data_IF_703234083107
#
_entry.id   IF_703234083107
#
_cell.length_a   1.000
_cell.length_b   1.000
_cell.length_c   1.000
_cell.angle_alpha   90.00
_cell.angle_beta   90.00
_cell.angle_gamma   90.00
#
_symmetry.space_group_name_H-M   'P 1'
#
loop_
_entity.id
_entity.type
_entity.pdbx_description
1 polymer ?
#
# COMPACT_ATOMS: atom_id res chain seq x y z
N UNK A 1 53.60 36.78 -19.27
CA UNK A 1 54.78 36.86 -19.88
C UNK A 1 55.04 35.22 -19.10
N UNK A 2 55.10 34.95 -20.02
CA UNK A 2 55.57 33.24 -20.59
C UNK A 2 57.25 32.78 -19.34
N UNK A 3 57.08 31.62 -20.49
CA UNK A 3 58.57 30.96 -20.55
C UNK A 3 58.74 29.98 -19.06
N UNK A 4 58.83 28.85 -19.45
CA UNK A 4 58.95 27.88 -20.22
C UNK A 4 60.47 27.06 -19.90
N UNK A 5 60.32 25.47 -19.91
CA UNK A 5 61.40 24.53 -20.40
C UNK A 5 62.39 23.90 -19.43
N UNK A 6 62.99 23.08 -18.99
CA UNK A 6 62.56 21.63 -19.65
C UNK A 6 63.90 21.10 -19.27
N UNK A 7 63.51 19.47 -19.30
CA UNK A 7 64.55 18.03 -18.84
C UNK A 7 66.58 18.27 -18.58
N UNK A 8 66.02 17.03 -17.91
CA UNK A 8 68.04 16.68 -17.46
C UNK A 8 67.69 15.16 -16.91
N UNK A 9 67.50 14.05 -16.99
CA UNK A 9 68.30 12.53 -17.04
C UNK A 9 68.98 12.10 -15.59
N UNK A 10 68.97 10.78 -15.53
CA UNK A 10 69.66 10.13 -15.29
C UNK A 10 69.70 9.43 -13.76
N UNK A 11 69.64 7.17 -14.51
CA UNK A 11 70.31 6.73 -13.65
C UNK A 11 69.58 6.02 -12.52
N UNK A 12 69.18 4.53 -12.97
CA UNK A 12 68.92 3.47 -12.09
C UNK A 12 70.49 2.41 -12.05
N UNK A 13 71.19 1.85 -11.54
CA UNK A 13 70.46 0.52 -11.59
C UNK A 13 70.34 -0.55 -9.95
N UNK A 14 69.85 -1.20 -9.89
CA UNK A 14 70.22 -2.76 -9.13
C UNK A 14 69.15 -3.42 -8.46
N UNK A 15 68.60 -4.85 -9.61
CA UNK A 15 68.01 -5.75 -9.01
C UNK A 15 68.98 -7.08 -8.46
N UNK A 16 68.84 -7.57 -7.66
CA UNK A 16 69.01 -8.87 -7.46
C UNK A 16 67.35 -9.85 -6.87
N UNK A 17 67.55 -10.88 -6.92
CA UNK A 17 66.58 -12.13 -6.70
C UNK A 17 66.42 -12.32 -5.45
N UNK A 18 65.15 -13.00 -5.30
CA UNK A 18 64.83 -13.89 -3.87
C UNK A 18 63.47 -14.40 -3.77
N UNK A 19 63.20 -14.92 -4.55
CA UNK A 19 61.34 -15.70 -4.33
C UNK A 19 61.58 -16.35 -2.69
N UNK A 20 60.01 -15.92 -2.11
CA UNK A 20 60.07 -17.21 -1.36
C UNK A 20 58.34 -16.65 -1.44
N UNK A 21 57.55 -17.31 -1.72
CA UNK A 21 55.87 -17.42 -1.45
C UNK A 21 55.72 -17.89 -0.23
N UNK A 22 54.53 -17.05 0.28
CA UNK A 22 53.41 -17.27 1.30
C UNK A 22 52.36 -16.10 1.55
N UNK A 23 51.68 -15.99 0.54
CA UNK A 23 50.56 -15.10 0.34
C UNK A 23 49.59 -15.27 1.95
N UNK A 24 49.81 -14.12 2.97
CA UNK A 24 48.42 -13.88 3.61
C UNK A 24 47.90 -12.56 2.83
N UNK A 25 46.50 -13.13 2.53
CA UNK A 25 45.95 -11.58 2.14
C UNK A 25 45.17 -11.34 3.45
N UNK A 26 45.45 -9.79 3.90
CA UNK A 26 44.74 -8.66 4.77
C UNK A 26 44.24 -7.73 3.79
N UNK A 27 43.71 -7.60 3.18
CA UNK A 27 43.20 -6.58 2.35
C UNK A 27 41.90 -6.10 3.45
N UNK A 28 42.30 -4.74 3.37
CA UNK A 28 41.76 -3.40 4.37
C UNK A 28 40.95 -3.03 3.54
N UNK A 29 39.31 -3.08 3.25
CA UNK A 29 38.05 -1.96 2.93
C UNK A 29 38.14 -0.76 3.62
N UNK A 30 38.21 -0.13 2.60
CA UNK A 30 37.75 1.32 2.94
C UNK A 30 36.72 1.13 3.39
N UNK A 31 35.92 1.55 4.40
CA UNK A 31 34.83 1.77 5.14
C UNK A 31 33.95 3.69 4.63
N UNK A 32 33.98 3.87 3.07
CA UNK A 32 33.18 4.56 2.76
C UNK A 32 31.99 4.74 3.31
N UNK A 33 31.19 5.04 4.46
CA UNK A 33 30.29 5.55 5.09
C UNK A 33 29.57 6.36 3.95
N UNK A 34 29.08 6.16 3.08
CA UNK A 34 27.77 6.60 2.31
C UNK A 34 26.94 6.69 3.28
N UNK A 35 26.06 7.92 3.83
CA UNK A 35 24.65 7.69 4.24
C UNK A 35 23.75 7.43 3.67
N UNK A 36 23.35 5.87 4.39
CA UNK A 36 21.75 5.53 3.77
C UNK A 36 21.04 6.47 3.60
N UNK A 37 20.41 6.63 2.67
CA UNK A 37 18.65 7.26 2.35
C UNK A 37 17.69 6.60 3.06
N UNK A 38 17.00 7.16 3.65
CA UNK A 38 15.87 7.45 4.48
C UNK A 38 14.67 6.75 3.17
N UNK A 39 15.40 5.91 2.07
CA UNK A 39 14.43 5.40 1.42
C UNK A 39 14.12 3.64 1.44
N UNK A 40 14.74 3.58 2.47
CA UNK A 40 15.37 1.82 2.15
C UNK A 40 13.68 0.76 3.30
N UNK A 41 12.80 0.90 2.29
CA UNK A 41 11.65 -0.03 3.05
C UNK A 41 12.11 -1.03 2.59
N UNK A 42 12.93 -2.04 3.21
CA UNK A 42 13.79 -3.12 3.35
C UNK A 42 12.48 -4.10 3.32
N UNK A 43 12.26 -5.31 1.99
CA UNK A 43 11.40 -5.90 2.04
C UNK A 43 10.30 -5.46 1.46
N UNK A 44 9.94 -4.27 0.91
CA UNK A 44 8.78 -4.22 -0.43
C UNK A 44 8.85 -5.17 -1.69
N UNK A 45 7.89 -5.69 -1.79
CA UNK A 45 7.59 -6.60 -3.07
C UNK A 45 6.61 -6.01 -4.06
N UNK A 46 7.59 -5.38 -5.46
CA UNK A 46 6.78 -5.04 -6.44
C UNK A 46 6.91 -5.92 -8.14
N UNK A 47 5.79 -6.48 -8.12
CA UNK A 47 5.74 -7.17 -9.16
C UNK A 47 4.97 -6.87 -10.45
N UNK A 48 5.26 -6.93 -11.54
CA UNK A 48 4.73 -6.63 -12.73
C UNK A 48 4.17 -7.67 -13.57
N UNK A 49 3.28 -7.97 -13.42
CA UNK A 49 2.63 -9.88 -13.97
C UNK A 49 2.44 -9.84 -15.78
N UNK A 50 3.51 -10.91 -16.30
CA UNK A 50 3.24 -10.87 -17.49
C UNK A 50 5.22 -10.17 -18.64
N UNK A 51 5.57 -9.47 -17.78
CA UNK A 51 6.92 -8.95 -18.02
C UNK A 51 7.65 -10.32 -18.39
N UNK A 52 9.30 -10.06 -19.30
CA UNK A 52 10.04 -10.90 -19.23
C UNK A 52 10.77 -10.89 -18.57
N UNK A 53 11.20 -12.47 -17.74
CA UNK A 53 11.92 -12.51 -16.70
C UNK A 53 12.94 -11.72 -16.26
N UNK A 54 14.08 -11.45 -17.16
CA UNK A 54 14.82 -10.64 -17.57
C UNK A 54 14.61 -9.14 -16.92
N UNK A 55 13.24 -8.43 -17.11
CA UNK A 55 13.11 -7.34 -17.30
C UNK A 55 12.94 -6.84 -15.53
N UNK A 56 13.00 -5.75 -15.63
CA UNK A 56 12.94 -4.94 -14.00
C UNK A 56 13.02 -3.38 -14.38
N UNK A 57 12.15 -2.43 -13.93
CA UNK A 57 12.36 -0.76 -14.40
C UNK A 57 11.88 -0.32 -12.93
N UNK A 58 12.31 0.83 -12.99
CA UNK A 58 11.09 2.15 -12.14
C UNK A 58 10.80 2.52 -12.70
N UNK A 59 9.20 2.74 -12.56
CA UNK A 59 8.49 3.25 -12.79
C UNK A 59 8.06 4.78 -12.55
N UNK A 60 8.25 5.38 -13.84
CA UNK A 60 8.70 6.91 -13.99
C UNK A 60 7.16 7.96 -13.29
N UNK A 61 6.27 7.36 -13.06
CA UNK A 61 5.33 8.55 -12.32
C UNK A 61 5.17 7.70 -10.70
N UNK A 62 5.66 6.70 -10.52
CA UNK A 62 5.14 6.24 -8.91
C UNK A 62 6.31 6.02 -7.86
N UNK A 63 7.90 6.41 -9.06
CA UNK A 63 9.47 5.98 -8.75
C UNK A 63 9.21 4.42 -7.80
N UNK A 64 8.48 3.12 -8.05
CA UNK A 64 8.19 2.04 -7.70
C UNK A 64 8.89 1.22 -8.80
N UNK A 65 10.07 0.48 -7.98
CA UNK A 65 10.79 -0.32 -9.03
C UNK A 65 10.13 -1.90 -8.85
N UNK A 66 9.89 -1.93 -10.14
CA UNK A 66 8.70 -3.30 -10.61
C UNK A 66 9.83 -4.26 -11.04
N UNK A 67 9.48 -5.75 -10.85
CA UNK A 67 10.08 -7.04 -11.49
C UNK A 67 9.59 -8.09 -11.67
N UNK A 68 9.97 -8.91 -12.62
CA UNK A 68 9.14 -9.97 -13.33
C UNK A 68 8.40 -11.13 -12.44
N UNK A 69 6.92 -11.49 -12.71
CA UNK A 69 6.75 -12.23 -11.67
C UNK A 69 7.57 -14.04 -12.03
N UNK A 70 8.26 -13.82 -12.88
CA UNK A 70 8.81 -15.57 -12.91
C UNK A 70 8.92 -16.10 -11.85
N UNK A 71 9.98 -15.19 -10.83
CA UNK A 71 10.12 -16.23 -9.66
C UNK A 71 8.90 -16.31 -8.61
N UNK A 72 8.03 -15.96 -8.57
CA UNK A 72 6.89 -15.96 -7.56
C UNK A 72 5.95 -17.38 -8.38
N UNK A 73 5.69 -17.24 -9.59
CA UNK A 73 4.44 -18.10 -9.99
C UNK A 73 4.98 -19.21 -11.28
N UNK A 74 4.92 -19.86 -11.26
CA UNK A 74 5.28 -21.51 -12.32
C UNK A 74 4.05 -22.16 -13.67
N UNK A 75 2.89 -21.07 -12.94
CA UNK A 75 2.10 -21.48 -14.46
C UNK A 75 1.53 -20.09 -15.19
N UNK A 76 0.69 -20.11 -15.94
CA UNK A 76 -0.09 -19.06 -16.74
C UNK A 76 1.08 -19.15 -18.20
N UNK A 77 0.38 -17.51 -18.68
CA UNK A 77 1.29 -17.14 -20.07
C UNK A 77 1.08 -15.81 -19.70
N UNK A 78 2.10 -15.46 -19.98
CA UNK A 78 2.23 -13.97 -20.37
C UNK A 78 1.71 -13.22 -21.70
N UNK A 79 0.68 -12.22 -21.79
CA UNK A 79 -0.07 -11.86 -22.23
C UNK A 79 0.39 -10.17 -22.46
N UNK A 80 0.37 -9.34 -23.63
CA UNK A 80 -0.30 -7.71 -23.68
C UNK A 80 -1.58 -7.62 -23.72
N UNK A 81 -1.65 -6.31 -23.59
CA UNK A 81 -2.91 -5.86 -23.44
C UNK A 81 -3.33 -5.58 -25.18
N UNK A 82 -4.09 -5.50 -25.71
CA UNK A 82 -4.68 -5.07 -27.18
C UNK A 82 -4.30 -3.46 -27.66
N UNK A 83 -3.18 -3.81 -28.75
CA UNK A 83 -2.72 -2.91 -28.60
C UNK A 83 -3.55 -1.46 -29.61
N UNK A 84 -4.60 -1.45 -29.68
CA UNK A 84 -5.79 -0.75 -30.22
C UNK A 84 -6.06 0.40 -28.65
N UNK A 85 -5.49 -0.42 -27.42
CA UNK A 85 -5.71 0.54 -26.13
C UNK A 85 -4.80 1.19 -25.78
N UNK A 86 -3.29 1.13 -26.18
CA UNK A 86 -1.85 1.30 -26.11
C UNK A 86 -1.86 3.04 -25.83
N UNK A 87 -2.86 3.68 -26.43
CA UNK A 87 -2.89 5.21 -26.62
C UNK A 87 -3.84 5.94 -25.69
N UNK A 88 -4.69 5.09 -25.28
CA UNK A 88 -5.59 5.46 -23.80
C UNK A 88 -5.57 5.37 -22.59
N UNK A 89 -4.07 4.30 -22.34
CA UNK A 89 -3.86 3.73 -21.04
C UNK A 89 -2.51 4.51 -20.50
N UNK A 90 -2.21 5.08 -19.16
CA UNK A 90 -0.80 5.05 -18.95
C UNK A 90 0.02 4.20 -19.19
N UNK A 91 1.34 3.93 -19.39
CA UNK A 91 2.09 3.17 -19.63
C UNK A 91 2.72 2.42 -18.18
N UNK A 92 3.40 1.22 -17.98
CA UNK A 92 3.25 0.39 -16.30
C UNK A 92 2.80 -0.43 -16.62
N UNK A 93 2.64 -1.20 -15.21
CA UNK A 93 1.96 -2.51 -15.06
C UNK A 93 0.76 -2.59 -15.44
N UNK A 94 -0.34 -2.01 -16.01
CA UNK A 94 -1.31 -2.01 -17.57
C UNK A 94 -1.04 -2.52 -18.28
N UNK A 95 0.32 -2.97 -19.23
CA UNK A 95 0.50 -2.87 -20.44
C UNK A 95 0.86 -4.53 -20.60
N UNK A 96 0.85 -5.47 -19.51
CA UNK A 96 0.87 -6.77 -19.56
C UNK A 96 0.26 -7.47 -18.76
N UNK A 97 -0.29 -8.73 -18.76
CA UNK A 97 -1.01 -9.60 -17.75
C UNK A 97 0.07 -11.11 -18.31
N UNK A 98 -0.49 -11.48 -16.38
CA UNK A 98 -0.19 -12.89 -16.52
C UNK A 98 -1.76 -13.62 -16.69
N UNK A 99 -2.00 -14.59 -17.22
CA UNK A 99 -3.24 -14.84 -17.71
C UNK A 99 -3.27 -16.63 -17.47
N UNK A 100 -4.23 -17.18 -17.30
CA UNK A 100 -4.28 -18.52 -16.55
C UNK A 100 -5.99 -19.48 -17.14
N UNK A 101 -5.28 -19.75 -18.38
CA UNK A 101 -6.40 -20.12 -19.00
C UNK A 101 -6.64 -21.76 -18.96
N UNK A 102 -5.70 -22.49 -18.44
CA UNK A 102 -5.26 -24.51 -18.02
C UNK A 102 -6.28 -24.41 -16.91
N UNK A 103 -5.39 -24.12 -15.45
CA UNK A 103 -5.62 -24.32 -14.07
C UNK A 103 -6.43 -23.80 -13.66
N UNK A 104 -7.40 -24.36 -12.98
CA UNK A 104 -8.68 -23.51 -12.38
C UNK A 104 -8.39 -23.15 -11.19
N UNK A 105 -7.14 -23.00 -10.37
CA UNK A 105 -6.63 -22.36 -9.20
C UNK A 105 -5.12 -22.26 -9.33
N UNK A 106 -4.61 -20.93 -9.47
CA UNK A 106 -3.12 -20.64 -9.57
C UNK A 106 -2.66 -19.46 -8.49
N UNK A 107 -1.63 -19.87 -7.93
CA UNK A 107 -1.18 -19.66 -6.40
C UNK A 107 0.43 -19.09 -6.92
N UNK A 108 0.31 -17.60 -6.38
CA UNK A 108 1.66 -16.83 -6.16
C UNK A 108 2.16 -16.96 -4.87
N UNK A 109 3.83 -17.33 -4.84
CA UNK A 109 3.92 -17.75 -3.47
C UNK A 109 5.08 -16.53 -3.62
N UNK A 110 4.67 -15.98 -2.23
CA UNK A 110 5.58 -14.60 -1.77
C UNK A 110 6.59 -15.34 -0.68
N UNK A 111 7.31 -14.27 0.03
CA UNK A 111 7.97 -14.65 1.24
C UNK A 111 7.53 -13.24 2.09
N UNK A 112 7.37 -13.35 3.30
CA UNK A 112 7.16 -12.38 4.27
C UNK A 112 8.96 -11.63 4.73
N UNK A 113 9.20 -10.38 3.55
CA UNK A 113 10.38 -10.48 3.87
C UNK A 113 10.81 -9.60 5.39
N UNK A 114 9.98 -9.11 6.16
CA UNK A 114 10.39 -9.12 7.65
C UNK A 114 9.62 -10.34 8.68
N UNK A 115 9.23 -11.37 8.14
CA UNK A 115 8.79 -12.21 8.79
C UNK A 115 7.03 -12.07 9.67
N UNK A 116 6.76 -12.90 10.37
CA UNK A 116 5.89 -13.32 11.04
C UNK A 116 5.30 -12.08 12.13
N UNK A 117 3.89 -11.83 12.28
CA UNK A 117 4.00 -10.41 13.51
C UNK A 117 4.00 -8.74 12.73
N UNK A 118 4.38 -9.16 11.61
CA UNK A 118 4.21 -8.03 10.93
C UNK A 118 2.95 -7.51 10.22
N UNK A 119 2.54 -6.60 9.87
CA UNK A 119 1.34 -6.18 9.01
C UNK A 119 1.83 -5.65 7.35
N UNK A 120 0.99 -6.57 7.20
CA UNK A 120 1.55 -6.43 5.50
C UNK A 120 0.06 -5.68 4.45
N UNK A 121 0.57 -4.84 3.79
CA UNK A 121 -0.61 -4.35 3.05
C UNK A 121 -0.24 -5.38 1.81
N UNK A 122 -1.27 -5.86 1.54
CA UNK A 122 -1.18 -6.32 -0.30
C UNK A 122 -2.11 -5.89 -1.34
N UNK A 123 -1.51 -5.63 -2.24
CA UNK A 123 -2.26 -5.50 -3.31
C UNK A 123 -2.51 -5.99 -4.45
N UNK A 124 -3.33 -6.30 -4.74
CA UNK A 124 -3.55 -6.85 -6.36
C UNK A 124 -4.50 -5.91 -7.64
N UNK A 125 -3.69 -5.61 -8.55
CA UNK A 125 -4.55 -4.79 -9.27
C UNK A 125 -4.29 -5.48 -10.98
N UNK A 126 -5.61 -5.00 -11.69
CA UNK A 126 -6.13 -5.84 -12.49
C UNK A 126 -6.87 -4.89 -13.65
N UNK A 127 -6.68 -5.05 -15.19
CA UNK A 127 -6.97 -5.08 -15.94
C UNK A 127 -7.22 -5.39 -17.20
N UNK A 128 -7.88 -5.73 -17.97
CA UNK A 128 -8.11 -6.61 -18.79
C UNK A 128 -7.19 -6.26 -19.87
N UNK A 129 -7.71 -5.28 -20.67
CA UNK A 129 -6.93 -4.90 -22.06
C UNK A 129 -7.28 -5.14 -23.12
N UNK A 130 -8.23 -6.24 -22.75
CA UNK A 130 -8.72 -7.29 -24.32
C UNK A 130 -7.60 -7.97 -24.47
N UNK A 131 -6.90 -8.64 -23.64
CA UNK A 131 -5.21 -9.50 -24.04
C UNK A 131 -5.73 -10.42 -24.50
N UNK A 132 -6.70 -10.79 -24.78
CA UNK A 132 -7.12 -12.31 -25.47
C UNK A 132 -8.19 -12.65 -26.74
N UNK A 133 -8.31 -10.73 -27.34
CA UNK A 133 -9.25 -10.73 -28.23
C UNK A 133 -10.64 -11.21 -28.20
N UNK A 134 -10.95 -11.52 -27.34
CA UNK A 134 -12.59 -11.89 -27.19
C UNK A 134 -12.94 -11.18 -26.84
N UNK A 135 -12.95 -9.89 -26.05
CA UNK A 135 -13.82 -9.11 -25.70
C UNK A 135 -15.11 -9.53 -25.19
N UNK A 136 -14.76 -10.12 -23.84
CA UNK A 136 -15.21 -10.86 -22.91
C UNK A 136 -14.85 -10.54 -21.38
N UNK A 137 -15.71 -9.57 -20.62
CA UNK A 137 -14.86 -9.07 -19.49
C UNK A 137 -15.16 -10.36 -18.50
N UNK A 138 -13.72 -10.98 -18.04
CA UNK A 138 -13.68 -11.93 -17.35
C UNK A 138 -14.23 -11.98 -16.21
N UNK A 139 -14.99 -12.87 -14.95
CA UNK A 139 -15.19 -12.82 -13.85
C UNK A 139 -14.48 -14.19 -12.89
N UNK A 140 -13.99 -13.76 -11.50
CA UNK A 140 -13.17 -14.90 -11.42
C UNK A 140 -12.83 -14.53 -9.49
N UNK A 141 -12.10 -15.56 -8.87
CA UNK A 141 -12.29 -14.97 -7.36
C UNK A 141 -10.71 -14.67 -6.67
N UNK A 142 -10.34 -14.04 -5.94
CA UNK A 142 -9.07 -13.86 -5.02
C UNK A 142 -8.76 -14.85 -3.90
N UNK A 143 -7.99 -15.58 -3.23
CA UNK A 143 -7.74 -16.16 -2.16
C UNK A 143 -6.56 -15.56 -1.41
N UNK A 144 -6.72 -15.39 -0.41
CA UNK A 144 -5.24 -15.56 0.32
C UNK A 144 -5.18 -17.08 1.19
N UNK A 145 -4.47 -17.56 0.67
CA UNK A 145 -4.38 -19.08 1.17
C UNK A 145 -5.59 -19.76 0.57
N UNK A 146 -6.41 -20.47 1.21
CA UNK A 146 -7.31 -21.11 1.05
C UNK A 146 -8.89 -20.28 1.57
N UNK A 147 -8.49 -18.77 2.07
CA UNK A 147 -9.51 -18.31 2.69
C UNK A 147 -10.34 -17.28 1.30
N UNK A 148 -11.22 -17.06 1.19
CA UNK A 148 -11.57 -16.18 0.31
C UNK A 148 -11.18 -14.53 0.68
N UNK A 149 -10.94 -14.27 -0.57
CA UNK A 149 -10.71 -12.33 -0.50
C UNK A 149 -11.96 -12.17 -1.18
N UNK A 150 -11.78 -12.22 -2.56
CA UNK A 150 -12.94 -11.14 -2.95
C UNK A 150 -13.14 -11.44 -4.44
N UNK A 151 -13.59 -11.03 -4.76
CA UNK A 151 -14.19 -11.39 -6.78
C UNK A 151 -13.68 -10.23 -7.55
N UNK A 152 -13.31 -10.77 -8.43
CA UNK A 152 -12.53 -9.71 -9.71
C UNK A 152 -13.63 -9.50 -10.55
N UNK A 153 -14.51 -8.34 -11.28
CA UNK A 153 -15.16 -7.83 -12.03
C UNK A 153 -15.10 -6.56 -12.79
N UNK A 154 -15.16 -6.94 -14.04
CA UNK A 154 -14.85 -5.27 -14.18
C UNK A 154 -16.00 -4.77 -15.04
N UNK A 155 -16.71 -3.72 -15.25
CA UNK A 155 -17.05 -2.51 -16.11
C UNK A 155 -17.08 -2.43 -17.61
N UNK A 156 -15.90 -2.12 -17.70
CA UNK A 156 -15.57 -2.54 -19.59
C UNK A 156 -13.86 -2.90 -19.40
N UNK A 157 -13.38 -2.74 -20.75
CA UNK A 157 -11.81 -3.42 -20.77
C UNK A 157 -11.29 -2.47 -20.24
N UNK A 158 -10.94 -1.49 -20.01
CA UNK A 158 -10.02 -0.21 -19.30
C UNK A 158 -10.08 -0.03 -17.88
N UNK A 159 -11.29 -0.77 -17.40
CA UNK A 159 -11.66 -0.12 -15.78
C UNK A 159 -10.57 -1.27 -15.43
N UNK A 160 -9.99 -0.91 -14.30
CA UNK A 160 -8.65 -0.75 -13.40
C UNK A 160 -9.58 -1.18 -12.18
N UNK A 161 -9.29 -2.45 -11.83
CA UNK A 161 -9.50 -3.39 -10.63
C UNK A 161 -8.63 -3.31 -9.81
N UNK A 162 -8.83 -2.62 -8.33
CA UNK A 162 -7.60 -3.04 -7.21
C UNK A 162 -8.53 -3.61 -6.05
N UNK A 163 -7.39 -4.23 -5.83
CA UNK A 163 -7.96 -5.21 -4.53
C UNK A 163 -7.13 -4.90 -3.52
N UNK A 164 -7.36 -4.17 -1.95
CA UNK A 164 -6.23 -4.59 -1.42
C UNK A 164 -6.49 -4.92 0.31
N UNK A 165 -5.80 -5.48 0.81
CA UNK A 165 -5.91 -6.08 2.57
C UNK A 165 -4.98 -5.83 3.18
N UNK A 166 -5.44 -5.85 4.67
CA UNK A 166 -3.83 -5.60 5.75
C UNK A 166 -4.41 -7.00 5.92
N UNK A 167 -2.67 -8.09 6.29
CA UNK A 167 -2.64 -9.25 6.64
C UNK A 167 -1.69 -9.37 8.02
N UNK A 168 -1.78 -9.93 8.86
CA UNK A 168 -1.11 -10.29 9.64
C UNK A 168 -0.43 -12.15 9.45
N UNK A 169 0.02 -12.53 8.69
CA UNK A 169 0.84 -13.83 8.67
C UNK A 169 1.06 -14.81 9.99
N UNK A 170 0.71 -15.75 9.34
CA UNK A 170 0.70 -16.76 10.41
C UNK A 170 1.88 -17.86 10.11
N UNK A 171 2.08 -17.99 8.79
CA UNK A 171 3.46 -18.73 7.80
C UNK A 171 4.53 -17.70 7.12
N UNK A 172 5.42 -18.12 6.82
CA UNK A 172 6.50 -17.71 6.33
C UNK A 172 6.00 -17.79 5.13
N UNK A 173 5.32 -18.07 4.65
CA UNK A 173 5.09 -17.96 2.86
C UNK A 173 3.81 -17.40 3.05
N UNK A 174 3.27 -16.64 2.09
CA UNK A 174 1.85 -15.84 1.40
C UNK A 174 1.69 -16.73 0.31
N UNK A 175 0.14 -17.13 -0.33
CA UNK A 175 -0.34 -17.46 -0.99
C UNK A 175 -1.41 -16.71 -1.67
N UNK A 176 -1.29 -15.93 -2.98
CA UNK A 176 -2.14 -15.35 -3.36
C UNK A 176 -2.40 -16.19 -4.88
N UNK A 177 -4.47 -16.53 -4.47
CA UNK A 177 -4.70 -17.69 -5.28
C UNK A 177 -5.82 -16.61 -6.35
N UNK A 178 -5.61 -17.27 -7.63
CA UNK A 178 -6.91 -16.56 -8.57
C UNK A 178 -7.33 -17.89 -9.03
N UNK A 179 -8.46 -17.82 -8.54
CA UNK A 179 -9.63 -19.18 -8.79
C UNK A 179 -10.81 -18.97 -10.02
N UNK A 180 -10.81 -19.88 -11.12
CA UNK A 180 -11.56 -20.18 -11.78
C UNK A 180 -13.07 -20.29 -11.95
N UNK A 181 -13.72 -19.21 -11.59
CA UNK A 181 -14.99 -19.36 -11.82
C UNK A 181 -16.14 -19.84 -12.96
N UNK A 182 -15.20 -20.32 -14.04
CA UNK A 182 -15.80 -20.53 -14.84
C UNK A 182 -16.76 -19.46 -16.12
N UNK A 183 -16.44 -18.15 -15.55
CA UNK A 183 -16.99 -16.93 -16.26
C UNK A 183 -16.05 -15.86 -16.98
N UNK A 184 -14.44 -16.49 -17.32
CA UNK A 184 -13.59 -16.29 -17.97
C UNK A 184 -12.31 -16.69 -17.42
N UNK A 185 -11.34 -16.50 -18.04
CA UNK A 185 -9.74 -16.51 -17.54
C UNK A 185 -9.29 -15.67 -16.89
N UNK A 186 -9.04 -16.12 -15.48
CA UNK A 186 -8.41 -15.73 -14.52
C UNK A 186 -6.86 -15.18 -15.07
N UNK A 187 -6.57 -13.68 -14.39
CA UNK A 187 -5.19 -13.04 -14.68
C UNK A 187 -4.98 -11.87 -13.94
N UNK A 188 -3.75 -11.36 -13.67
CA UNK A 188 -3.13 -10.26 -13.00
C UNK A 188 -2.10 -9.44 -14.01
N UNK A 189 -2.42 -8.24 -13.18
CA UNK A 189 -1.28 -7.19 -14.31
C UNK A 189 -0.16 -6.64 -12.93
N UNK A 190 -0.63 -6.59 -11.66
CA UNK A 190 0.75 -6.20 -10.51
C UNK A 190 0.25 -6.72 -9.36
N UNK A 191 1.03 -7.66 -8.72
CA UNK A 191 0.82 -7.69 -7.10
C UNK A 191 2.17 -6.64 -6.18
N UNK A 192 1.68 -6.52 -5.39
CA UNK A 192 2.43 -5.23 -4.69
C UNK A 192 2.60 -5.88 -2.92
N UNK A 193 3.52 -5.38 -2.32
CA UNK A 193 3.39 -6.32 -1.26
C UNK A 193 4.46 -4.89 -0.10
N UNK A 194 3.71 -4.53 1.00
CA UNK A 194 4.48 -3.20 1.87
C UNK A 194 4.61 -3.84 3.15
N UNK A 195 4.97 -3.20 3.96
CA UNK A 195 5.12 -3.79 5.76
C UNK A 195 4.69 -2.45 6.25
N UNK A 196 4.04 -2.45 7.56
CA UNK A 196 3.47 -1.91 8.59
C UNK A 196 4.60 -1.22 9.57
N UNK A 197 4.99 -0.38 10.58
CA UNK A 197 5.82 -0.11 11.91
C UNK A 197 4.50 -1.05 12.82
N UNK A 198 5.23 -2.17 13.30
CA UNK A 198 4.44 -2.97 14.49
C UNK A 198 3.46 -2.32 15.10
N UNK A 199 3.26 -0.66 15.26
CA UNK A 199 2.20 -0.30 16.34
C UNK A 199 1.08 0.43 15.43
N UNK A 200 1.26 0.27 14.72
CA UNK A 200 -0.19 0.73 13.68
C UNK A 200 -0.92 -0.34 13.16
N UNK A 201 -1.99 0.07 12.86
CA UNK A 201 -3.49 -0.83 12.19
C UNK A 201 -3.14 -2.04 13.12
N UNK A 202 -2.86 -1.94 14.29
CA UNK A 202 -3.59 -3.43 15.52
C UNK A 202 -4.73 -3.54 15.66
N UNK A 203 -5.30 -4.77 15.21
CA UNK A 203 -6.36 -5.36 15.06
C UNK A 203 -6.48 -6.84 15.97
N UNK A 204 -7.47 -7.32 16.78
CA UNK A 204 -8.28 -9.16 16.68
C UNK A 204 -7.85 -9.45 15.61
N UNK A 205 -7.90 -9.00 14.59
CA UNK A 205 -8.35 -9.43 12.95
C UNK A 205 -7.20 -10.13 12.00
N UNK A 206 -7.30 -11.03 11.66
CA UNK A 206 -5.71 -11.09 10.70
C UNK A 206 -5.90 -11.07 9.46
N UNK A 207 -7.18 -10.47 8.79
CA UNK A 207 -7.22 -10.19 7.90
C UNK A 207 -8.70 -8.78 7.94
N UNK A 208 -8.02 -7.88 6.61
CA UNK A 208 -8.99 -6.58 7.15
C UNK A 208 -8.65 -6.52 4.86
N UNK A 209 -9.82 -5.96 4.67
CA UNK A 209 -9.52 -5.67 2.88
C UNK A 209 -10.36 -4.23 3.15
N UNK A 210 -9.53 -3.68 2.64
CA UNK A 210 -9.75 -1.71 2.17
C UNK A 210 -11.35 -2.01 1.57
N UNK A 211 -12.00 -0.70 2.47
CA UNK A 211 -13.41 -0.44 1.65
C UNK A 211 -13.00 0.80 0.88
N UNK A 212 -12.38 1.64 1.90
CA UNK A 212 -12.08 3.08 1.28
C UNK A 212 -10.97 4.02 1.82
N UNK A 213 -10.34 4.42 1.81
CA UNK A 213 -9.45 5.31 2.11
C UNK A 213 -9.00 6.76 1.34
N UNK A 214 -9.67 7.85 1.98
CA UNK A 214 -10.08 9.18 1.80
C UNK A 214 -8.84 9.95 1.78
N UNK A 215 -8.72 10.61 0.73
CA UNK A 215 -7.72 12.06 1.09
C UNK A 215 -9.22 12.93 1.14
N UNK A 216 -8.95 13.83 2.01
CA UNK A 216 -10.36 15.04 2.39
C UNK A 216 -10.12 16.02 2.24
N UNK A 217 -11.00 16.85 1.65
CA UNK A 217 -10.76 18.40 1.33
C UNK A 217 -9.56 18.35 0.21
N UNK A 218 -9.25 17.66 -0.19
CA UNK A 218 -8.10 17.38 -1.62
C UNK A 218 -8.43 18.38 -2.52
N UNK A 219 -7.16 19.34 -2.78
CA UNK A 219 -7.21 20.30 -3.59
C UNK A 219 -6.87 19.93 -5.51
N UNK A 220 -6.28 19.09 -5.98
CA UNK A 220 -5.43 18.32 -6.66
C UNK A 220 -6.39 17.40 -7.21
N UNK A 221 -7.10 16.90 -6.70
CA UNK A 221 -8.13 15.85 -7.31
C UNK A 221 -7.27 14.82 -7.44
N UNK A 222 -6.13 14.48 -7.40
CA UNK A 222 -4.77 13.53 -7.79
C UNK A 222 -5.12 12.08 -6.63
N UNK A 223 -4.98 10.77 -6.76
CA UNK A 223 -4.44 9.76 -5.95
C UNK A 223 -2.84 9.86 -5.29
N UNK A 224 -3.04 10.29 -4.13
CA UNK A 224 -1.78 10.52 -3.33
C UNK A 224 -1.35 9.46 -2.98
N UNK A 225 -0.08 8.52 -3.11
CA UNK A 225 0.63 7.00 -2.91
C UNK A 225 2.04 7.43 -2.73
N UNK A 226 2.82 6.85 -3.24
CA UNK A 226 4.47 6.39 -3.38
C UNK A 226 4.55 7.57 -4.41
N UNK A 227 6.14 8.81 -4.08
CA UNK A 227 6.66 9.00 -3.14
C UNK A 227 6.46 9.81 -1.86
N UNK A 228 5.22 10.30 -2.29
CA UNK A 228 4.32 10.88 -0.70
C UNK A 228 4.02 9.99 0.41
N UNK A 229 3.54 9.16 0.05
CA UNK A 229 3.26 8.01 1.38
C UNK A 229 4.24 6.54 0.97
N UNK A 230 5.13 6.98 2.00
CA UNK A 230 6.10 5.49 2.57
C UNK A 230 5.40 4.36 2.34
N UNK A 231 4.43 4.11 2.62
CA UNK A 231 3.91 3.10 2.74
C UNK A 231 2.99 2.78 1.34
N UNK A 232 2.84 3.49 0.64
CA UNK A 232 2.69 3.48 -0.62
C UNK A 232 0.92 3.06 -0.38
N UNK A 233 0.47 3.71 0.51
CA UNK A 233 -0.83 3.54 0.24
C UNK A 233 -1.71 4.46 -0.56
N UNK A 234 -2.81 3.93 -1.35
CA UNK A 234 -3.78 5.02 -2.16
C UNK A 234 -4.47 5.58 -1.35
N UNK A 235 -4.54 6.80 -1.24
CA UNK A 235 -5.24 7.89 -1.00
C UNK A 235 -6.35 8.30 -1.88
N UNK A 236 -7.53 8.59 -2.07
CA UNK A 236 -8.08 8.43 -3.36
C UNK A 236 -9.24 10.06 -2.40
N UNK A 237 -9.41 10.98 -3.56
CA UNK A 237 -9.56 12.52 -3.25
C UNK A 237 -11.27 12.31 -3.12
N UNK A 238 -12.00 12.91 -1.28
CA UNK A 238 -13.24 12.60 -1.35
C UNK A 238 -13.32 14.23 -1.22
N UNK A 239 -14.39 14.65 -1.64
CA UNK A 239 -14.74 16.25 -1.34
C UNK A 239 -16.09 15.94 -0.51
N UNK A 240 -16.48 16.61 0.36
CA UNK A 240 -17.66 16.12 1.15
C UNK A 240 -18.78 17.18 0.85
N UNK A 241 -20.13 16.82 0.19
CA UNK A 241 -21.11 18.04 0.03
C UNK A 241 -21.29 18.84 1.34
N UNK A 242 -21.51 20.19 1.07
CA UNK A 242 -22.42 20.75 2.12
C UNK A 242 -20.99 20.98 3.25
N UNK A 243 -19.65 21.19 2.98
CA UNK A 243 -18.41 21.19 3.69
C UNK A 243 -17.47 22.56 3.08
N UNK A 244 -16.71 22.85 3.80
CA UNK A 244 -15.92 23.81 3.73
C UNK A 244 -14.61 23.27 3.63
N UNK A 245 -13.59 23.28 2.15
CA UNK A 245 -12.52 23.39 2.17
C UNK A 245 -11.24 23.94 3.26
N UNK A 246 -10.17 23.21 3.76
CA UNK A 246 -9.29 24.17 3.97
C UNK A 246 -8.00 23.13 3.73
N UNK A 247 -6.93 24.28 3.62
CA UNK A 247 -5.90 24.06 3.16
C UNK A 247 -4.44 24.46 4.25
N UNK A 248 -3.54 24.65 4.18
CA UNK A 248 -2.07 24.98 4.76
C UNK A 248 -1.18 24.64 4.17
N UNK A 249 -0.04 25.87 3.90
CA UNK A 249 1.50 25.24 3.08
C UNK A 249 2.42 24.99 4.47
N UNK A 250 2.36 25.04 5.77
CA UNK A 250 3.07 24.75 6.54
C UNK A 250 2.88 23.21 6.61
N UNK A 251 4.01 22.83 7.08
CA UNK A 251 4.36 21.30 7.03
C UNK A 251 3.72 20.54 8.42
N UNK A 252 3.56 19.69 7.97
CA UNK A 252 2.80 18.49 8.94
C UNK A 252 3.62 17.68 9.41
N UNK A 253 3.73 17.37 11.19
CA UNK A 253 4.45 16.18 11.04
C UNK A 253 6.05 16.90 11.24
N UNK A 254 6.39 17.61 11.43
CA UNK A 254 8.09 18.26 10.69
C UNK A 254 8.87 17.45 12.12
N UNK A 255 8.96 17.26 13.08
CA UNK A 255 9.39 17.06 14.53
C UNK A 255 8.91 16.03 14.73
N UNK A 256 7.94 15.14 14.81
CA UNK A 256 7.67 13.53 15.41
C UNK A 256 6.35 13.36 14.02
N UNK A 257 6.95 11.65 14.22
CA UNK A 257 6.09 11.08 12.86
C UNK A 257 5.34 9.57 13.69
N UNK A 258 3.88 9.98 13.53
CA UNK A 258 2.94 8.74 13.69
C UNK A 258 3.44 7.61 13.51
N UNK A 259 2.77 6.64 14.07
CA UNK A 259 3.20 4.94 13.66
C UNK A 259 3.09 5.21 12.36
N UNK A 260 1.34 5.67 12.21
CA UNK A 260 0.78 5.46 10.52
C UNK A 260 1.81 6.07 9.57
N UNK A 261 2.48 6.93 9.76
CA UNK A 261 3.51 7.90 8.79
C UNK A 261 2.36 8.50 7.67
N UNK A 262 1.50 9.12 8.15
CA UNK A 262 0.38 9.88 7.15
C UNK A 262 1.30 10.64 6.36
N UNK A 263 0.80 10.95 4.88
CA UNK A 263 1.56 11.51 3.62
C UNK A 263 1.06 12.95 4.17
N UNK A 264 2.16 13.87 4.37
CA UNK A 264 1.79 15.90 4.20
C UNK A 264 0.94 15.80 3.31
N UNK A 265 1.33 15.55 2.23
CA UNK A 265 0.12 15.64 1.16
C UNK A 265 -1.47 15.58 1.62
N UNK A 266 -1.95 14.96 2.09
CA UNK A 266 -3.29 14.39 2.68
C UNK A 266 -3.06 15.41 3.85
N UNK A 267 -2.78 15.06 4.46
CA UNK A 267 -2.79 15.84 5.90
C UNK A 267 -2.67 17.57 6.08
N UNK A 268 -2.72 18.13 4.69
CA UNK A 268 -2.46 19.71 4.71
C UNK A 268 -3.76 20.06 4.19
N UNK A 269 -5.14 19.34 3.87
CA UNK A 269 -5.78 19.29 3.87
C UNK A 269 -7.15 18.77 4.49
N UNK A 270 -7.85 19.61 4.44
CA UNK A 270 -8.87 19.22 5.67
C UNK A 270 -10.78 19.73 5.12
N UNK A 271 -11.64 19.47 5.54
CA UNK A 271 -12.82 20.08 5.08
C UNK A 271 -13.38 20.37 7.06
N UNK A 272 -14.37 21.30 7.27
CA UNK A 272 -15.43 22.12 8.12
C UNK A 272 -16.69 21.61 7.96
N UNK A 273 -18.00 21.73 8.24
CA UNK A 273 -18.66 22.13 8.22
C UNK A 273 -18.94 23.26 7.46
N UNK A 274 -19.90 23.66 6.49
CA UNK A 274 -19.97 25.27 6.07
C UNK A 274 -20.43 25.80 7.02
N UNK A 275 -21.38 25.97 8.18
CA UNK A 275 -21.81 26.76 9.22
C UNK A 275 -21.12 26.17 10.32
N UNK A 276 -20.65 27.31 11.19
CA UNK A 276 -19.71 27.04 12.33
C UNK A 276 -20.32 26.72 13.60
N UNK A 277 -21.84 25.68 13.35
CA UNK A 277 -22.18 25.14 15.05
C UNK A 277 -22.90 23.84 14.21
N UNK A 278 -22.94 23.34 12.46
CA UNK A 278 -22.84 22.34 12.19
C UNK A 278 -22.29 21.50 12.44
N UNK A 279 -22.59 19.72 12.08
CA UNK A 279 -21.98 19.09 12.44
C UNK A 279 -21.10 18.48 10.83
N UNK A 280 -19.71 17.66 10.79
CA UNK A 280 -19.28 16.66 9.55
C UNK A 280 -20.05 15.58 9.45
N UNK A 281 -20.89 14.79 9.14
CA UNK A 281 -21.72 13.98 8.84
C UNK A 281 -21.16 12.91 7.42
N UNK A 282 -20.94 11.72 7.85
CA UNK A 282 -20.55 10.96 6.36
C UNK A 282 -21.50 9.59 6.50
N UNK A 283 -21.54 9.26 5.69
CA UNK A 283 -22.60 7.67 5.23
C UNK A 283 -22.22 6.86 4.72
N UNK A 284 -21.88 5.66 4.54
CA UNK A 284 -21.24 4.69 4.16
C UNK A 284 -21.70 3.78 4.32
N UNK A 285 -22.46 2.55 2.96
CA UNK A 285 -22.65 0.98 3.12
C UNK A 285 -21.50 0.15 2.20
N UNK A 286 -20.65 0.02 3.15
CA UNK A 286 -19.73 -1.69 2.81
C UNK A 286 -20.15 -2.47 2.58
N UNK A 287 -21.71 -2.44 2.01
CA UNK A 287 -22.36 -3.60 1.15
C UNK A 287 -22.58 -4.95 1.85
N UNK A 288 -21.84 -5.16 3.18
CA UNK A 288 -21.33 -6.24 4.05
C UNK A 288 -22.47 -6.14 5.02
N UNK A 289 -23.56 -6.57 5.17
CA UNK A 289 -24.35 -6.51 6.68
C UNK A 289 -23.79 -7.41 7.92
N UNK A 290 -23.24 -8.22 7.48
CA UNK A 290 -22.80 -9.39 8.28
C UNK A 290 -21.29 -9.36 9.04
N UNK A 291 -20.73 -8.14 7.81
CA UNK A 291 -18.97 -8.13 8.24
C UNK A 291 -18.82 -7.25 9.32
N UNK A 292 -17.83 -6.99 9.59
CA UNK A 292 -17.73 -5.67 10.79
C UNK A 292 -16.61 -5.27 10.38
N UNK A 293 -16.36 -4.02 10.77
CA UNK A 293 -14.91 -2.90 10.05
C UNK A 293 -14.40 -2.25 11.39
N UNK A 294 -13.39 -2.13 10.82
CA UNK A 294 -12.30 -0.62 11.50
C UNK A 294 -11.99 0.52 10.55
N UNK A 295 -12.29 1.47 11.55
CA UNK A 295 -12.31 2.63 11.18
C UNK A 295 -10.92 3.73 11.83
N UNK A 296 -9.91 4.50 10.78
CA UNK A 296 -9.24 4.91 11.52
C UNK A 296 -9.22 6.48 10.86
N UNK A 297 -9.94 7.13 11.82
CA UNK A 297 -9.64 9.32 11.68
C UNK A 297 -8.48 9.61 11.43
N UNK A 298 -7.99 10.58 10.26
CA UNK A 298 -7.07 11.09 10.82
C UNK A 298 -7.43 12.73 10.85
N UNK A 299 -6.57 13.05 11.32
CA UNK A 299 -6.41 14.85 11.67
C UNK A 299 -5.17 15.38 11.97
N UNK A 300 -5.44 16.51 11.59
CA UNK A 300 -4.32 17.79 11.93
C UNK A 300 -4.83 18.68 11.96
N UNK A 301 -4.45 20.04 13.00
CA UNK A 301 -4.68 21.31 13.63
C UNK A 301 -4.34 21.76 12.62
N UNK A 302 -4.71 22.42 10.99
CA UNK A 302 -4.12 22.99 10.00
C UNK A 302 -4.87 24.79 10.35
N UNK A 303 -5.22 25.14 10.83
CA UNK A 303 -5.90 26.65 10.77
C UNK A 303 -5.09 27.04 12.69
N UNK A 304 -4.46 28.10 12.76
CA UNK A 304 -3.73 28.92 13.91
C UNK A 304 -4.36 29.48 14.58
N UNK A 305 -4.80 28.74 15.39
CA UNK A 305 -5.64 29.34 16.38
C UNK A 305 -5.23 29.85 17.80
N UNK A 306 -5.89 31.20 17.99
CA UNK A 306 -5.42 32.00 19.30
C UNK A 306 -5.91 31.12 20.75
N UNK A 307 -5.03 31.95 21.41
CA UNK A 307 -5.31 31.12 23.07
C UNK A 307 -6.26 31.08 23.77
N UNK A 308 -7.30 32.24 23.04
CA UNK A 308 -8.83 32.18 23.55
C UNK A 308 -9.85 31.26 22.55
N UNK A 309 -9.36 30.68 21.84
CA UNK A 309 -10.15 29.88 20.56
C UNK A 309 -9.53 28.33 21.08
N UNK A 310 -10.89 27.50 20.26
CA UNK A 310 -9.89 26.13 20.95
C UNK A 310 -10.78 25.21 19.66
N UNK A 311 -10.37 24.28 19.13
CA UNK A 311 -11.36 23.12 18.48
C UNK A 311 -11.96 22.07 19.69
N UNK A 312 -13.17 21.75 19.99
CA UNK A 312 -12.94 20.45 20.61
C UNK A 312 -14.43 20.28 20.10
N UNK A 313 -14.49 18.92 19.80
CA UNK A 313 -15.38 17.95 19.28
C UNK A 313 -15.73 16.36 19.98
N UNK A 314 -17.20 16.06 19.65
CA UNK A 314 -17.20 14.88 19.86
C UNK A 314 -17.12 14.24 18.92
N UNK A 315 -17.23 12.73 18.22
CA UNK A 315 -17.00 11.90 17.47
C UNK A 315 -18.24 10.79 17.83
N UNK A 316 -19.06 10.58 16.73
CA UNK A 316 -20.10 9.48 16.81
C UNK A 316 -19.83 8.36 15.85
N UNK A 317 -20.23 7.25 16.03
CA UNK A 317 -20.36 6.12 15.01
C UNK A 317 -21.66 5.73 15.03
N UNK A 318 -22.45 5.55 14.03
CA UNK A 318 -23.94 4.90 14.67
C UNK A 318 -24.76 5.37 15.64
N UNK A 319 -24.78 6.30 16.03
CA UNK A 319 -25.36 6.97 17.01
C UNK A 319 -24.44 6.70 18.38
N UNK A 320 -23.19 5.66 18.36
CA UNK A 320 -22.54 5.64 19.84
C UNK A 320 -21.76 6.52 20.09
N UNK A 321 -21.04 6.87 20.75
CA UNK A 321 -19.87 7.53 21.30
C UNK A 321 -18.83 6.91 20.81
N UNK A 322 -17.74 7.29 19.74
CA UNK A 322 -16.35 6.81 19.53
C UNK A 322 -15.40 7.38 20.35
N UNK A 323 -15.41 8.83 20.02
CA UNK A 323 -14.08 9.57 21.21
C UNK A 323 -14.94 11.05 21.61
N UNK A 324 -14.39 11.34 22.82
CA UNK A 324 -15.25 12.37 23.53
C UNK A 324 -13.79 13.51 23.59
N UNK A 325 -14.30 14.45 23.11
CA UNK A 325 -13.83 15.97 23.71
C UNK A 325 -12.41 16.27 22.83
N UNK A 326 -12.54 15.64 21.53
CA UNK A 326 -11.16 15.47 20.99
C UNK A 326 -10.72 16.73 20.94
N UNK A 327 -9.42 17.09 21.46
CA UNK A 327 -8.84 18.39 21.10
C UNK A 327 -7.14 17.75 19.77
N UNK A 328 -7.08 18.67 19.03
CA UNK A 328 -5.74 18.60 18.14
C UNK A 328 -5.16 19.50 18.46
N UNK A 329 -3.63 18.82 17.85
CA UNK A 329 -2.40 20.14 18.40
C UNK A 329 -1.86 19.96 17.00
N UNK A 330 -1.64 21.76 16.86
CA UNK A 330 -1.28 22.27 15.58
C UNK A 330 -0.41 21.95 14.94
N UNK A 331 -0.42 21.50 13.42
CA UNK A 331 0.83 20.62 12.75
C UNK A 331 1.14 19.40 12.59
N UNK A 332 -0.10 18.74 14.00
CA UNK A 332 0.68 17.52 14.68
C UNK A 332 -0.56 16.36 14.06
N UNK A 333 -0.35 15.47 13.52
CA UNK A 333 -1.47 14.58 12.99
C UNK A 333 -1.59 13.71 14.61
N UNK A 334 -2.79 13.03 14.38
CA UNK A 334 -3.59 12.51 15.53
C UNK A 334 -4.64 11.09 14.49
N UNK A 335 -4.58 10.17 15.26
CA UNK A 335 -5.23 9.24 14.60
C UNK A 335 -6.09 8.70 15.72
N UNK A 336 -7.79 9.12 15.58
CA UNK A 336 -8.93 8.13 16.33
C UNK A 336 -9.11 6.82 15.37
N UNK A 337 -8.59 5.91 16.34
CA UNK A 337 -9.50 4.17 15.75
C UNK A 337 -10.58 3.67 16.16
N UNK A 338 -11.29 3.14 15.89
CA UNK A 338 -11.61 1.91 16.62
C UNK A 338 -11.31 1.00 16.93
N UNK A 339 -11.68 0.65 18.78
CA UNK A 339 -10.80 -0.21 19.19
C UNK A 339 -11.04 -1.11 19.28
N UNK A 340 -12.55 -1.59 18.57
CA UNK A 340 -13.17 -2.74 18.28
C UNK A 340 -13.90 -2.93 16.98
N UNK A 341 -13.76 -4.30 15.91
CA UNK A 341 -14.72 -4.65 15.01
C UNK A 341 -15.94 -3.58 15.17
N UNK A 342 -16.59 -3.08 14.11
CA UNK A 342 -17.96 -2.63 14.08
C UNK A 342 -18.61 -3.43 13.45
N UNK A 343 -19.74 -3.36 13.98
CA UNK A 343 -20.91 -4.95 13.38
C UNK A 343 -21.99 -3.77 12.48
N UNK A 344 -22.22 -4.61 11.17
CA UNK A 344 -23.45 -3.84 10.13
C UNK A 344 -22.45 -3.31 9.35
N UNK A 345 -23.43 -3.00 7.91
CA UNK A 345 -22.97 -2.51 6.67
C UNK A 345 -22.89 -1.03 6.86
N UNK A 346 -24.12 -0.04 7.41
CA UNK A 346 -24.09 1.01 7.54
C UNK A 346 -23.16 1.82 8.94
N UNK A 347 -22.53 3.06 8.35
CA UNK A 347 -21.25 3.52 9.01
C UNK A 347 -21.43 4.76 9.17
N UNK A 348 -22.70 4.91 10.03
CA UNK A 348 -22.63 6.99 9.33
C UNK A 348 -22.10 7.23 11.21
N UNK A 349 -21.33 8.52 10.78
CA UNK A 349 -20.07 9.28 11.28
C UNK A 349 -20.93 10.72 11.50
N UNK A 350 -20.79 11.25 13.14
CA UNK A 350 -20.75 12.63 13.38
C UNK A 350 -20.28 13.31 13.86
N UNK A 351 -19.46 14.26 13.54
CA UNK A 351 -18.45 14.56 14.65
C UNK A 351 -19.30 16.53 14.51
N UNK A 352 -19.48 16.95 16.12
CA UNK A 352 -20.63 18.19 16.47
C UNK A 352 -19.58 18.67 17.38
N UNK A 353 -19.53 19.88 17.27
CA UNK A 353 -18.94 21.05 18.35
C UNK A 353 -19.40 20.81 18.95
N UNK A 354 -18.66 20.88 20.54
CA UNK A 354 -18.79 21.25 21.84
C UNK A 354 -19.04 22.31 22.29
N UNK A 355 -20.01 22.46 23.15
CA UNK A 355 -20.85 24.28 23.61
C UNK A 355 -19.76 24.97 23.72
N UNK A 356 -18.53 24.90 24.55
CA UNK A 356 -17.22 25.38 24.50
C UNK A 356 -16.12 25.72 24.06
N UNK A 357 -16.37 24.88 22.76
CA UNK A 357 -15.44 25.18 21.73
C UNK A 357 -15.64 26.49 20.73
N UNK A 358 -14.96 27.24 20.03
CA UNK A 358 -15.10 28.13 19.52
C UNK A 358 -15.23 27.72 17.75
N UNK A 359 -14.56 26.70 17.74
CA UNK A 359 -14.38 26.59 16.44
C UNK A 359 -15.04 24.81 15.97
N UNK A 360 -15.71 24.87 14.46
CA UNK A 360 -16.55 23.18 14.11
C UNK A 360 -15.61 22.30 14.06
N UNK A 361 -15.61 21.17 14.15
CA UNK A 361 -14.83 19.98 13.61
C UNK A 361 -14.38 19.95 12.47
N UNK A 362 -12.72 19.27 12.28
CA UNK A 362 -12.25 19.16 10.92
C UNK A 362 -12.02 17.66 11.00
N UNK A 363 -11.80 17.58 9.53
CA UNK A 363 -11.21 15.91 9.10
C UNK A 363 -10.25 16.01 7.49
N UNK A 364 -9.08 15.14 8.01
CA UNK A 364 -8.03 15.44 6.87
C UNK A 364 -8.07 14.28 6.24
N UNK A 365 -8.66 12.96 7.01
CA UNK A 365 -8.09 11.99 6.14
C UNK A 365 -9.24 10.61 6.78
N UNK A 366 -9.46 9.48 6.28
CA UNK A 366 -10.73 8.21 6.53
C UNK A 366 -9.76 6.85 6.14
N UNK A 367 -9.53 5.91 7.01
CA UNK A 367 -10.03 4.71 6.18
C UNK A 367 -10.75 4.07 7.08
N UNK A 368 -11.59 3.00 5.89
CA UNK A 368 -12.24 2.04 6.34
C UNK A 368 -12.07 0.83 5.88
N UNK A 369 -11.81 -0.61 7.34
CA UNK A 369 -11.74 -1.62 6.54
C UNK A 369 -12.64 -2.37 6.83
N UNK A 370 -12.67 -3.52 6.19
CA UNK A 370 -13.66 -4.90 6.85
C UNK A 370 -13.20 -5.78 6.99
N UNK A 371 -13.46 -6.39 8.00
CA UNK A 371 -13.45 -7.87 8.26
C UNK A 371 -13.09 -9.11 7.18
N UNK A 372 -12.06 -9.62 7.29
CA UNK A 372 -12.29 -11.28 6.14
C UNK A 372 -12.49 -12.35 7.36
N UNK A 373 -12.89 -12.81 7.46
CA UNK A 373 -12.84 -13.99 8.88
C UNK A 373 -11.95 -15.22 7.33
N UNK A 374 -11.01 -15.84 8.50
CA UNK A 374 -10.69 -16.99 7.97
C UNK A 374 -10.82 -17.82 8.56
N UNK A 375 -11.78 -18.36 7.82
CA UNK A 375 -13.03 -19.83 8.22
C UNK A 375 -11.86 -20.79 8.37
N UNK A 376 -11.16 -20.70 7.34
CA UNK A 376 -10.09 -22.21 7.37
C UNK A 376 -9.01 -21.72 7.98
N UNK A 377 -8.22 -23.07 8.56
CA UNK A 377 -7.08 -23.16 8.36
C UNK A 377 -5.89 -23.26 7.43
N UNK A 378 -4.81 -22.96 7.50
CA UNK A 378 -4.03 -23.59 6.33
C UNK A 378 -3.90 -24.79 6.49
N UNK A 379 -3.75 -25.85 5.38
CA UNK A 379 -3.19 -27.17 5.70
C UNK A 379 -1.39 -27.07 6.33
N UNK A 380 -1.17 -27.94 6.94
CA UNK A 380 0.05 -27.80 7.46
C UNK A 380 1.26 -27.74 6.60
N UNK A 381 2.04 -27.73 5.99
CA UNK A 381 2.68 -28.50 5.12
C UNK A 381 3.44 -29.74 5.37
N UNK A 382 3.14 -30.57 6.50
CA UNK A 382 3.80 -31.87 6.52
C UNK A 382 2.39 -32.61 6.11
N UNK A 383 1.46 -31.91 5.79
CA UNK A 383 0.27 -32.76 5.21
C UNK A 383 0.29 -33.09 3.96
N UNK A 384 1.61 -32.85 3.27
CA UNK A 384 1.55 -33.17 1.96
C UNK A 384 2.86 -34.31 1.79
N UNK A 385 3.48 -35.08 2.85
CA UNK A 385 4.72 -35.54 2.80
C UNK A 385 4.05 -37.22 3.28
N UNK A 386 2.67 -37.11 3.56
CA UNK A 386 2.25 -38.95 3.66
C UNK A 386 1.43 -39.55 2.84
N UNK A 387 2.11 -39.85 1.96
CA UNK A 387 2.09 -41.25 1.06
C UNK A 387 3.00 -41.33 0.31
N UNK A 388 4.33 -41.45 0.68
CA UNK A 388 5.45 -41.19 0.01
C UNK A 388 5.98 -42.94 0.36
N UNK A 389 5.81 -43.77 1.62
CA UNK A 389 6.46 -45.23 2.07
C UNK A 389 6.09 -46.14 0.75
N UNK A 390 6.95 -46.31 0.02
CA UNK A 390 7.99 -47.65 -0.36
C UNK A 390 7.20 -49.00 -0.06
N UNK A 391 6.77 -49.78 -1.74
CA UNK A 391 7.28 -50.81 -1.66
C UNK A 391 7.97 -50.96 -2.63
N UNK A 392 8.97 -51.87 -2.19
CA UNK A 392 10.10 -52.40 -2.87
C UNK A 392 9.35 -54.28 -2.75
#
# INVERSE_FOLDING_TARGET
>A
MENGDAIGLGSSPYEFSGKSILTTENNSMQHKQGRRKLDDVSGSISIDCGIPEEVAYTDEKTQIHYTSDAQFIGTGTRKNISLKLTSEIPQGVFTTVRSFPEDKRNCYTLRHPEGGNTIYLIRASFMYGNYDDLNMLPQFDLYVGVNFWDSVKFENVTHVVIKEILHVPSLDELYICLLNTDMGTPFISALEVRHFDHSSYRTDSKLLSLYRRFDIGSTTNEIVRFEEDTYDRMWYPYNLPDSTPLSTSFSIDSLNHTAYHLPPAVMKTAVRPTNENDSLEFDFDTGHPTSDSYVYMHFAEIEYLKENESRVFDITLNGQILSESVSLKYLLSTTIESKQAISGSKLKFSMYKKPNSTHPPILNAMEIYVVKEFLQSPTDQEDGQCCSLSFL
#
